data_IF_516929684358
#
_entry.id   IF_516929684358
#
_cell.length_a   1.000
_cell.length_b   1.000
_cell.length_c   1.000
_cell.angle_alpha   90.00
_cell.angle_beta   90.00
_cell.angle_gamma   90.00
#
_symmetry.space_group_name_H-M   'P 1'
#
loop_
_entity.id
_entity.type
_entity.pdbx_description
1 polymer ?
#
# COMPACT_ATOMS: atom_id res chain seq x y z
N UNK A 1 -67.96 9.41 5.15
CA UNK A 1 -68.42 8.93 4.42
C UNK A 1 -67.58 7.87 3.93
N UNK A 2 -67.29 6.62 3.80
CA UNK A 2 -67.56 5.46 3.67
C UNK A 2 -66.60 4.48 3.33
N UNK A 3 -65.98 3.74 3.46
CA UNK A 3 -66.41 2.65 4.27
C UNK A 3 -64.67 1.55 4.36
N UNK A 4 -64.86 0.86 5.75
CA UNK A 4 -63.76 0.05 6.05
C UNK A 4 -63.85 -1.46 5.25
N UNK A 5 -63.03 -2.19 4.80
CA UNK A 5 -63.49 -3.92 4.89
C UNK A 5 -62.38 -4.35 4.78
N UNK A 6 -61.30 -5.32 6.20
CA UNK A 6 -60.56 -6.50 6.27
C UNK A 6 -61.32 -7.72 5.71
N UNK A 7 -60.67 -8.61 5.20
CA UNK A 7 -61.33 -9.98 5.91
C UNK A 7 -59.99 -10.92 5.86
N UNK A 8 -60.00 -11.32 7.01
CA UNK A 8 -60.10 -12.35 7.47
C UNK A 8 -59.14 -13.73 7.25
N UNK A 9 -58.36 -14.34 7.96
CA UNK A 9 -57.40 -15.37 8.45
C UNK A 9 -58.15 -16.33 7.32
N UNK A 10 -57.75 -17.77 6.69
CA UNK A 10 -58.33 -18.99 7.17
C UNK A 10 -57.34 -20.44 7.26
N UNK A 11 -57.85 -21.28 7.90
CA UNK A 11 -57.27 -21.76 8.73
C UNK A 11 -56.70 -22.94 8.18
N UNK A 12 -55.26 -24.22 8.43
CA UNK A 12 -54.82 -25.05 8.48
C UNK A 12 -55.61 -26.56 7.73
N UNK A 13 -54.53 -27.37 6.91
CA UNK A 13 -54.49 -28.39 7.07
C UNK A 13 -55.02 -29.60 6.02
N UNK A 14 -54.00 -30.48 6.12
CA UNK A 14 -53.08 -31.37 6.59
C UNK A 14 -51.91 -32.06 4.98
N UNK A 15 -50.94 -32.58 5.57
CA UNK A 15 -50.20 -33.48 4.63
C UNK A 15 -50.33 -34.53 4.56
N UNK A 16 -49.96 -35.41 3.19
CA UNK A 16 -50.01 -36.57 3.24
C UNK A 16 -48.40 -36.97 3.49
N UNK A 17 -48.36 -38.49 3.79
CA UNK A 17 -47.64 -38.95 4.00
C UNK A 17 -46.64 -40.09 2.96
N UNK A 18 -45.27 -40.20 2.85
CA UNK A 18 -44.85 -41.23 2.61
C UNK A 18 -44.32 -41.65 1.74
N UNK A 19 -43.26 -41.47 0.21
CA UNK A 19 -42.56 -42.98 0.44
C UNK A 19 -41.30 -42.59 -0.41
N UNK A 20 -40.01 -43.28 0.20
CA UNK A 20 -38.80 -43.73 0.03
C UNK A 20 -38.77 -44.10 -1.44
N UNK A 21 -37.40 -43.20 -2.26
CA UNK A 21 -36.88 -44.08 -3.20
C UNK A 21 -35.69 -43.59 -3.39
N UNK A 22 -34.52 -44.22 -3.22
CA UNK A 22 -33.05 -44.18 -2.92
C UNK A 22 -32.73 -44.33 -4.19
N UNK A 23 -31.94 -43.16 -4.70
CA UNK A 23 -30.83 -43.94 -5.91
C UNK A 23 -30.01 -42.38 -5.78
N UNK A 24 -29.08 -41.17 -4.77
CA UNK A 24 -28.12 -40.83 -5.98
C UNK A 24 -27.13 -41.49 -5.62
N UNK A 25 -26.21 -41.38 -6.87
CA UNK A 25 -25.03 -41.90 -7.51
C UNK A 25 -23.96 -40.76 -6.47
N UNK A 26 -22.58 -41.57 -6.34
CA UNK A 26 -21.66 -40.61 -5.37
C UNK A 26 -20.99 -39.72 -6.40
N UNK A 27 -21.37 -38.40 -7.02
CA UNK A 27 -20.46 -37.57 -7.29
C UNK A 27 -21.62 -36.02 -8.03
N UNK A 28 -20.94 -35.22 -6.69
CA UNK A 28 -21.80 -34.01 -6.93
C UNK A 28 -21.76 -33.01 -5.30
N UNK A 29 -21.10 -33.04 -4.58
CA UNK A 29 -20.64 -33.10 -3.10
C UNK A 29 -19.64 -31.48 -3.54
N UNK A 30 -20.23 -30.52 -4.16
CA UNK A 30 -19.76 -29.46 -4.55
C UNK A 30 -19.54 -28.67 -3.14
N UNK A 31 -18.67 -28.37 -2.32
CA UNK A 31 -18.45 -28.02 -1.11
C UNK A 31 -18.79 -26.63 -1.24
N UNK A 32 -19.94 -25.89 -0.90
CA UNK A 32 -20.05 -24.79 -0.72
C UNK A 32 -18.48 -24.30 -0.39
N UNK A 33 -18.48 -22.78 -0.49
CA UNK A 33 -17.23 -21.92 -0.38
C UNK A 33 -17.56 -21.17 1.44
N UNK A 34 -16.19 -21.80 2.18
CA UNK A 34 -16.02 -21.84 3.69
C UNK A 34 -16.73 -20.16 3.46
N UNK A 35 -17.36 -19.57 4.10
CA UNK A 35 -17.16 -17.94 4.08
C UNK A 35 -16.45 -18.09 5.79
N UNK A 36 -14.74 -16.97 5.40
CA UNK A 36 -14.30 -17.05 6.51
C UNK A 36 -14.95 -15.79 7.40
N UNK A 37 -14.41 -16.14 8.72
CA UNK A 37 -14.83 -14.57 9.72
C UNK A 37 -13.81 -13.84 9.74
N UNK A 38 -13.69 -12.69 10.53
CA UNK A 38 -12.84 -11.71 10.29
C UNK A 38 -11.33 -11.79 10.56
N UNK A 39 -10.98 -12.27 11.72
CA UNK A 39 -10.16 -13.37 11.41
C UNK A 39 -9.40 -14.27 11.05
N UNK A 40 -10.05 -14.75 10.35
CA UNK A 40 -9.82 -15.66 9.11
C UNK A 40 -9.32 -14.96 7.84
N UNK A 41 -9.96 -13.68 7.58
CA UNK A 41 -9.82 -13.03 6.51
C UNK A 41 -8.41 -12.26 6.72
N UNK A 42 -7.73 -12.02 7.77
CA UNK A 42 -6.92 -11.26 8.22
C UNK A 42 -5.66 -12.49 8.23
N UNK A 43 -5.75 -13.67 8.40
CA UNK A 43 -4.79 -14.93 8.73
C UNK A 43 -4.45 -14.91 6.83
N UNK A 44 -5.68 -14.84 6.48
CA UNK A 44 -4.98 -15.51 4.82
C UNK A 44 -4.54 -14.12 3.94
N UNK A 45 -4.68 -12.95 4.31
CA UNK A 45 -4.38 -11.82 3.53
C UNK A 45 -2.58 -11.79 4.48
N UNK A 46 -2.57 -11.39 5.30
CA UNK A 46 -1.22 -11.58 6.39
C UNK A 46 -0.21 -12.70 5.12
N UNK A 47 -0.74 -14.50 5.20
CA UNK A 47 -0.19 -15.71 4.51
C UNK A 47 0.67 -14.57 3.19
N UNK A 48 -0.66 -14.58 2.13
CA UNK A 48 -0.52 -14.30 0.94
C UNK A 48 0.41 -13.02 0.90
N UNK A 49 0.46 -12.02 1.90
CA UNK A 49 1.26 -10.58 1.58
C UNK A 49 2.88 -11.29 2.01
N UNK A 50 3.30 -12.40 2.63
CA UNK A 50 4.33 -12.81 2.41
C UNK A 50 4.84 -13.86 1.72
N UNK A 51 3.62 -14.95 1.72
CA UNK A 51 4.35 -16.03 0.66
C UNK A 51 3.92 -16.14 -0.83
N UNK A 52 3.37 -14.99 -0.81
CA UNK A 52 2.98 -14.55 -2.47
C UNK A 52 1.30 -15.65 -2.77
N UNK A 53 1.61 -15.55 -4.20
CA UNK A 53 0.59 -16.17 -4.81
C UNK A 53 1.36 -16.96 -6.28
N UNK A 54 0.81 -17.80 -6.73
CA UNK A 54 1.39 -18.69 -8.11
C UNK A 54 -0.09 -18.23 -8.98
N UNK A 55 0.16 -17.54 -9.91
CA UNK A 55 -0.58 -17.35 -10.98
C UNK A 55 0.07 -18.02 -12.19
N UNK A 56 -1.01 -18.45 -13.19
CA UNK A 56 -0.63 -19.59 -14.18
C UNK A 56 -0.67 -18.09 -15.37
N UNK A 57 -0.50 -16.90 -15.12
CA UNK A 57 -0.33 -15.61 -16.49
C UNK A 57 0.91 -15.14 -16.07
N UNK A 58 1.73 -14.91 -17.25
CA UNK A 58 2.87 -14.50 -16.79
C UNK A 58 2.78 -12.60 -16.55
N UNK A 59 2.97 -12.39 -15.28
CA UNK A 59 2.99 -10.99 -14.35
C UNK A 59 3.88 -10.60 -15.07
N UNK A 60 3.52 -9.33 -16.00
CA UNK A 60 4.66 -8.13 -16.86
C UNK A 60 4.90 -6.94 -16.33
N UNK A 61 5.40 -7.17 -14.71
CA UNK A 61 6.06 -6.28 -14.24
C UNK A 61 7.25 -7.04 -13.91
N UNK A 62 8.25 -6.39 -14.58
CA UNK A 62 9.43 -6.37 -14.10
C UNK A 62 10.02 -5.86 -13.06
N UNK A 63 10.89 -6.46 -12.48
CA UNK A 63 11.12 -5.70 -10.70
C UNK A 63 11.56 -4.12 -10.86
N UNK A 64 10.84 -3.55 -10.38
CA UNK A 64 11.30 -1.92 -9.73
C UNK A 64 11.23 -1.41 -8.38
N UNK A 65 11.55 -0.57 -8.33
CA UNK A 65 11.58 -0.03 -6.75
C UNK A 65 9.98 0.04 -6.21
N UNK A 66 10.07 -1.10 -5.17
CA UNK A 66 8.72 -1.09 -4.13
C UNK A 66 7.48 -2.72 -4.48
N UNK A 67 6.16 -2.36 -3.92
CA UNK A 67 5.01 -3.65 -3.90
C UNK A 67 4.47 -3.33 -4.89
N UNK A 68 4.55 -2.39 -6.34
CA UNK A 68 3.82 -2.34 -6.66
C UNK A 68 4.64 -3.26 -7.93
N UNK A 69 5.47 -4.10 -7.93
CA UNK A 69 6.06 -4.66 -9.18
C UNK A 69 5.90 -5.69 -8.97
N UNK A 70 5.77 -6.43 -8.17
CA UNK A 70 5.39 -8.45 -7.68
C UNK A 70 3.85 -8.51 -8.31
N UNK A 71 2.74 -7.85 -8.60
CA UNK A 71 1.52 -7.51 -9.19
C UNK A 71 0.69 -6.74 -7.53
N UNK A 72 -0.06 -5.66 -8.68
CA UNK A 72 -1.50 -5.35 -7.85
C UNK A 72 -2.35 -6.04 -8.24
N UNK A 73 -3.26 -6.88 -7.18
CA UNK A 73 -4.46 -6.94 -7.36
C UNK A 73 -5.50 -6.66 -6.38
N UNK A 74 -6.61 -6.85 -7.11
CA UNK A 74 -7.82 -6.78 -6.11
C UNK A 74 -8.48 -8.04 -5.27
N UNK A 75 -7.85 -8.05 -4.80
CA UNK A 75 -8.32 -9.16 -3.23
C UNK A 75 -9.64 -9.09 -2.18
N UNK A 76 -10.35 -9.54 -2.57
CA UNK A 76 -12.54 -9.36 -2.27
C UNK A 76 -12.65 -8.02 -2.22
N UNK A 77 -12.07 -7.07 -3.25
CA UNK A 77 -12.49 -5.52 -3.47
C UNK A 77 -11.32 -4.73 -2.91
N UNK A 78 -10.44 -5.43 -2.26
CA UNK A 78 -9.31 -4.42 -1.72
C UNK A 78 -8.45 -4.30 -2.32
N UNK A 79 -7.40 -3.74 -2.61
CA UNK A 79 -6.34 -3.22 -3.14
C UNK A 79 -4.91 -4.18 -2.31
N UNK A 80 -4.67 -5.29 -3.10
CA UNK A 80 -3.12 -5.62 -2.65
C UNK A 80 -1.90 -5.92 -3.06
N UNK A 81 -1.20 -5.77 -2.66
CA UNK A 81 0.35 -6.25 -3.63
C UNK A 81 1.06 -6.72 -2.73
N UNK A 82 0.92 -8.34 -3.70
CA UNK A 82 1.22 -9.48 -3.66
C UNK A 82 2.11 -10.33 -4.44
N UNK A 83 3.40 -10.52 -3.63
CA UNK A 83 4.61 -11.54 -4.10
C UNK A 83 3.82 -12.32 -5.29
N UNK A 84 4.81 -12.50 -6.13
CA UNK A 84 4.32 -13.46 -7.51
C UNK A 84 5.56 -14.93 -6.91
N UNK A 85 5.05 -15.87 -6.22
CA UNK A 85 5.80 -16.85 -5.94
C UNK A 85 5.57 -17.89 -6.83
N UNK A 86 6.13 -19.13 -7.46
CA UNK A 86 5.69 -20.02 -7.90
C UNK A 86 5.54 -21.41 -7.22
N UNK A 87 5.65 -21.80 -6.13
CA UNK A 87 6.03 -22.14 -5.04
C UNK A 87 5.65 -22.07 -4.10
N UNK A 88 4.33 -21.16 -4.13
CA UNK A 88 3.18 -20.52 -2.77
C UNK A 88 1.79 -21.82 -2.76
N UNK A 89 1.34 -22.13 -1.84
CA UNK A 89 0.31 -22.51 -1.91
C UNK A 89 -0.82 -22.58 -2.18
N UNK A 90 -0.70 -20.70 -2.17
CA UNK A 90 -1.66 -20.26 -2.92
C UNK A 90 -1.98 -19.96 -4.48
N UNK A 91 -2.75 -20.23 -5.13
CA UNK A 91 -2.87 -19.91 -6.09
C UNK A 91 -4.08 -19.40 -6.72
N UNK A 92 -4.26 -19.10 -7.89
CA UNK A 92 -5.00 -17.94 -8.76
C UNK A 92 -5.86 -18.99 -9.91
N UNK A 93 -7.04 -18.76 -9.84
CA UNK A 93 -7.55 -19.99 -11.01
C UNK A 93 -8.97 -19.41 -11.43
N UNK A 94 -9.05 -19.13 -12.77
CA UNK A 94 -10.60 -18.54 -13.40
C UNK A 94 -11.20 -17.04 -12.10
N UNK A 95 -10.17 -16.64 -11.49
CA UNK A 95 -10.31 -15.39 -10.70
C UNK A 95 -10.87 -15.30 -9.40
N UNK A 96 -10.28 -16.94 -8.70
CA UNK A 96 -10.86 -17.43 -7.40
C UNK A 96 -9.45 -18.02 -6.72
N UNK A 97 -9.52 -17.08 -5.45
CA UNK A 97 -8.08 -17.95 -4.87
C UNK A 97 -8.14 -18.78 -4.06
N UNK A 98 -7.26 -20.01 -4.44
CA UNK A 98 -7.42 -21.38 -4.03
C UNK A 98 -6.08 -21.19 -2.85
N UNK A 99 -6.15 -22.17 -2.06
CA UNK A 99 -4.72 -22.66 -0.84
C UNK A 99 -4.89 -24.15 -0.82
N UNK A 100 -4.06 -24.86 -1.64
CA UNK A 100 -3.66 -26.02 -2.09
C UNK A 100 -4.73 -26.93 -3.12
N UNK A 101 -5.35 -26.29 -4.01
CA UNK A 101 -5.93 -26.60 -4.44
C UNK A 101 -7.86 -26.60 -4.21
N UNK A 102 -7.92 -26.12 -3.20
CA UNK A 102 -9.22 -25.87 -2.50
C UNK A 102 -9.60 -23.94 -3.15
N UNK A 103 -10.91 -24.18 -3.54
CA UNK A 103 -11.61 -22.63 -3.32
C UNK A 103 -11.70 -22.21 -1.67
N UNK A 104 -11.24 -20.77 -1.39
CA UNK A 104 -11.24 -20.61 -0.44
C UNK A 104 -12.34 -19.52 0.06
N UNK A 105 -13.10 -19.47 -1.13
CA UNK A 105 -14.08 -18.61 -1.29
C UNK A 105 -13.61 -16.53 -1.55
N UNK A 106 -12.70 -16.48 -2.19
CA UNK A 106 -12.28 -14.95 -2.29
C UNK A 106 -11.45 -14.59 -3.89
N UNK A 107 -12.54 -13.47 -3.97
CA UNK A 107 -11.91 -12.82 -5.66
C UNK A 107 -10.81 -12.57 -5.67
N UNK A 108 -10.33 -12.64 -6.56
CA UNK A 108 -9.03 -12.14 -6.76
C UNK A 108 -8.89 -11.70 -8.77
N UNK A 109 -9.05 -9.94 -8.73
CA UNK A 109 -8.80 -9.73 -9.77
C UNK A 109 -8.10 -9.14 -9.98
N UNK A 110 -6.86 -9.36 -11.58
CA UNK A 110 -6.09 -8.39 -11.70
C UNK A 110 -5.68 -7.13 -12.30
N UNK A 111 -5.19 -6.61 -11.79
CA UNK A 111 -4.82 -5.33 -12.58
C UNK A 111 -4.64 -5.20 -13.51
N UNK A 112 -5.28 -4.38 -14.50
CA UNK A 112 -5.28 -4.47 -15.98
C UNK A 112 -4.12 -3.53 -16.12
N UNK A 113 -3.23 -3.63 -17.31
CA UNK A 113 -2.30 -2.78 -17.65
C UNK A 113 -3.06 -1.35 -18.27
N UNK A 114 -2.38 -0.06 -17.14
CA UNK A 114 -2.93 1.16 -17.89
C UNK A 114 -2.68 1.46 -19.38
N UNK A 115 -3.75 2.44 -19.81
CA UNK A 115 -3.49 2.42 -21.32
C UNK A 115 -2.59 3.64 -21.45
N UNK A 116 -2.37 4.74 -20.43
CA UNK A 116 -1.40 5.46 -20.58
C UNK A 116 0.13 5.40 -20.63
N UNK A 117 0.16 4.26 -20.27
CA UNK A 117 1.21 3.20 -20.06
C UNK A 117 1.75 3.12 -22.12
N UNK A 118 1.04 3.17 -22.78
CA UNK A 118 1.37 3.24 -24.62
C UNK A 118 1.73 4.93 -25.11
N UNK A 119 1.74 5.57 -24.09
CA UNK A 119 2.14 6.88 -24.47
C UNK A 119 3.63 6.97 -23.87
N UNK A 120 3.91 8.59 -24.40
CA UNK A 120 5.20 9.13 -24.41
C UNK A 120 4.72 10.53 -24.09
N UNK A 121 5.80 11.20 -23.16
CA UNK A 121 6.22 12.86 -23.05
C UNK A 121 6.07 13.35 -24.34
N UNK A 122 6.11 14.52 -24.69
CA UNK A 122 6.64 15.69 -25.60
C UNK A 122 8.21 15.47 -25.72
N UNK A 123 9.00 14.78 -24.90
CA UNK A 123 10.45 14.75 -25.04
C UNK A 123 10.76 13.77 -24.92
N UNK A 124 9.79 12.39 -25.04
CA UNK A 124 9.64 10.98 -26.16
C UNK A 124 10.36 10.23 -24.86
N UNK A 125 9.72 10.48 -23.32
CA UNK A 125 10.12 9.36 -22.02
C UNK A 125 9.02 8.45 -22.59
N UNK A 126 8.84 7.23 -22.44
CA UNK A 126 7.85 6.71 -22.01
C UNK A 126 6.98 6.98 -20.53
N UNK A 127 5.47 7.40 -21.13
CA UNK A 127 4.68 7.45 -19.43
C UNK A 127 5.11 6.52 -18.65
N UNK A 128 5.31 4.66 -18.62
CA UNK A 128 5.20 4.32 -17.80
C UNK A 128 6.84 4.28 -17.41
N UNK A 129 7.75 4.41 -17.70
CA UNK A 129 9.12 5.06 -17.04
C UNK A 129 9.00 6.54 -16.07
N UNK A 130 7.43 7.26 -16.03
CA UNK A 130 7.49 8.81 -15.70
C UNK A 130 6.41 7.90 -13.92
N UNK A 131 5.20 7.36 -14.51
CA UNK A 131 4.81 6.98 -13.11
C UNK A 131 3.61 5.96 -13.70
N UNK A 132 3.69 4.97 -12.00
CA UNK A 132 2.95 3.74 -12.42
C UNK A 132 1.76 4.06 -11.72
N UNK A 133 0.86 2.80 -12.19
CA UNK A 133 -0.60 2.66 -11.50
C UNK A 133 -0.70 1.65 -10.20
N UNK A 134 -0.85 2.02 -9.25
CA UNK A 134 -1.21 1.37 -7.96
C UNK A 134 -2.33 0.76 -7.76
N UNK A 135 -2.55 -0.15 -7.98
CA UNK A 135 -4.05 -0.90 -7.76
C UNK A 135 -4.85 -0.43 -8.69
N UNK A 136 -6.35 -0.04 -8.53
CA UNK A 136 -7.36 0.52 -9.76
C UNK A 136 -7.40 1.88 -10.45
N UNK A 137 -6.65 2.89 -9.72
CA UNK A 137 -7.17 4.11 -9.47
C UNK A 137 -6.18 5.07 -8.87
N UNK A 138 -4.94 4.50 -8.33
CA UNK A 138 -3.62 5.43 -7.34
C UNK A 138 -2.39 5.31 -8.65
N UNK A 139 -2.22 6.87 -8.65
CA UNK A 139 -1.28 7.09 -9.85
C UNK A 139 0.01 7.14 -9.03
N UNK A 140 1.30 6.42 -8.93
CA UNK A 140 2.48 6.69 -8.23
C UNK A 140 3.74 6.74 -8.86
N UNK A 141 4.64 7.96 -8.28
CA UNK A 141 5.98 8.00 -9.10
C UNK A 141 6.94 8.33 -7.83
N UNK A 142 8.46 8.24 -8.20
CA UNK A 142 8.92 8.84 -7.50
C UNK A 142 9.73 9.68 -8.06
N UNK A 143 10.23 11.22 -7.73
CA UNK A 143 10.00 12.50 -8.58
C UNK A 143 11.65 12.43 -8.83
N UNK A 144 12.80 12.09 -8.18
CA UNK A 144 14.05 11.95 -8.29
C UNK A 144 14.09 10.23 -7.58
N UNK A 145 14.79 9.38 -8.15
CA UNK A 145 15.40 8.42 -8.23
C UNK A 145 16.17 7.84 -7.72
N UNK A 146 17.23 8.73 -7.96
CA UNK A 146 18.83 9.27 -6.93
C UNK A 146 18.32 9.44 -5.65
N UNK A 147 18.96 8.72 -4.62
CA UNK A 147 19.60 8.97 -3.00
C UNK A 147 20.70 9.47 -3.00
N UNK A 148 20.79 10.73 -1.90
CA UNK A 148 22.51 10.62 -1.81
C UNK A 148 23.04 9.47 -0.59
N UNK A 149 21.60 8.87 -0.33
CA UNK A 149 22.39 7.38 0.92
C UNK A 149 22.54 6.45 0.14
N UNK A 150 22.57 6.34 -1.19
CA UNK A 150 22.47 5.07 -2.04
C UNK A 150 23.77 4.40 -2.15
N UNK A 151 24.82 4.63 -1.50
CA UNK A 151 25.87 4.16 -1.58
C UNK A 151 25.94 2.62 -0.04
N UNK A 152 27.15 2.29 -0.64
CA UNK A 152 26.85 0.80 0.09
C UNK A 152 26.93 0.82 1.93
N UNK A 153 27.31 1.98 2.45
CA UNK A 153 27.71 2.05 3.40
C UNK A 153 26.61 2.66 4.40
N UNK A 154 25.71 3.19 3.47
CA UNK A 154 24.39 4.22 4.09
C UNK A 154 23.08 3.99 3.75
N UNK A 155 22.99 3.37 2.55
CA UNK A 155 21.70 2.99 1.95
C UNK A 155 20.79 2.21 3.25
N UNK A 156 19.57 2.73 3.09
CA UNK A 156 18.65 1.79 3.49
C UNK A 156 18.59 0.00 2.74
N UNK A 157 19.11 -0.79 3.74
CA UNK A 157 19.23 -2.15 3.30
C UNK A 157 18.78 -2.98 2.41
N UNK A 158 17.33 -2.58 2.82
CA UNK A 158 15.73 -2.89 2.08
C UNK A 158 15.08 -2.24 0.42
N UNK A 159 15.95 -1.07 0.64
CA UNK A 159 15.50 0.16 -0.57
C UNK A 159 16.44 -0.33 -1.82
N UNK A 160 15.44 -0.77 -3.13
CA UNK A 160 15.76 -0.65 -4.23
C UNK A 160 15.16 0.36 -5.59
N UNK A 161 15.83 1.39 -5.05
CA UNK A 161 14.76 3.04 -5.18
C UNK A 161 16.10 3.08 -6.94
N UNK A 162 16.98 2.75 -7.28
CA UNK A 162 18.04 2.66 -7.98
C UNK A 162 18.10 1.80 -8.87
N UNK A 163 17.67 0.55 -8.29
CA UNK A 163 17.88 -0.91 -9.15
C UNK A 163 17.20 -0.44 -10.46
N UNK A 164 15.85 0.48 -10.19
CA UNK A 164 14.83 0.72 -11.62
C UNK A 164 15.63 1.49 -12.45
N UNK A 165 16.48 2.12 -12.33
CA UNK A 165 17.44 2.94 -13.36
C UNK A 165 18.49 2.02 -13.31
N UNK A 166 18.74 1.27 -13.41
CA UNK A 166 19.62 -0.21 -13.85
C UNK A 166 18.81 -0.62 -14.81
N UNK A 167 17.87 -0.83 -14.45
CA UNK A 167 16.64 -1.86 -15.31
C UNK A 167 16.16 -0.86 -16.59
N UNK A 168 16.57 0.34 -16.65
CA UNK A 168 15.84 0.82 -17.62
C UNK A 168 14.12 1.31 -17.51
N UNK A 169 13.78 0.94 -16.19
CA UNK A 169 12.22 0.86 -15.93
C UNK A 169 11.81 2.51 -15.69
N UNK A 170 13.00 2.95 -15.31
CA UNK A 170 12.53 4.55 -14.97
C UNK A 170 13.61 5.42 -14.74
N UNK A 171 13.26 7.04 -14.72
CA UNK A 171 14.60 7.85 -15.16
C UNK A 171 15.24 8.76 -14.17
N UNK A 172 16.06 9.45 -13.96
CA UNK A 172 16.42 9.86 -12.77
C UNK A 172 16.01 10.74 -12.22
N UNK A 173 15.23 11.86 -12.67
CA UNK A 173 14.63 12.94 -12.33
C UNK A 173 13.57 13.19 -13.66
N UNK A 174 12.72 13.21 -12.85
CA UNK A 174 11.13 13.36 -13.68
C UNK A 174 10.75 14.81 -13.52
N UNK A 175 10.54 15.39 -14.35
CA UNK A 175 9.81 17.08 -14.68
C UNK A 175 8.79 17.39 -14.16
N UNK A 176 8.13 18.53 -13.27
CA UNK A 176 7.10 18.76 -13.63
C UNK A 176 6.10 18.73 -14.39
N UNK A 177 6.56 19.14 -16.01
CA UNK A 177 5.82 19.06 -16.84
C UNK A 177 5.72 17.71 -17.70
N UNK A 178 6.74 16.78 -17.29
CA UNK A 178 5.97 15.16 -17.72
C UNK A 178 5.41 15.09 -16.67
N UNK A 179 5.52 15.19 -15.51
CA UNK A 179 4.26 14.06 -14.38
C UNK A 179 2.86 15.30 -14.77
N UNK A 180 2.72 16.58 -15.23
CA UNK A 180 1.43 16.93 -16.07
C UNK A 180 0.71 16.32 -16.55
N UNK A 181 1.96 15.67 -17.85
CA UNK A 181 1.33 15.42 -18.67
C UNK A 181 0.86 13.75 -18.91
N UNK A 182 1.67 12.93 -17.93
CA UNK A 182 0.79 11.47 -17.66
C UNK A 182 0.16 11.71 -16.53
N UNK A 183 -0.13 12.32 -15.73
CA UNK A 183 -1.34 12.73 -14.50
C UNK A 183 -2.55 13.13 -15.63
N UNK A 184 -2.44 13.95 -16.39
CA UNK A 184 -3.88 13.81 -17.13
C UNK A 184 -4.23 12.90 -18.26
N UNK A 185 -3.03 12.11 -18.72
CA UNK A 185 -3.32 11.15 -19.58
C UNK A 185 -3.77 9.51 -18.71
N UNK A 186 -3.28 10.05 -17.85
CA UNK A 186 -4.06 9.07 -16.69
C UNK A 186 -5.21 9.38 -16.18
N UNK A 187 -5.91 10.39 -16.06
CA UNK A 187 -7.14 10.60 -15.44
C UNK A 187 -7.83 10.52 -16.57
N UNK A 188 -7.77 11.07 -17.69
CA UNK A 188 -8.60 10.43 -18.75
C UNK A 188 -8.48 9.71 -19.19
N UNK A 189 -7.95 8.95 -19.24
CA UNK A 189 -7.78 7.10 -20.36
C UNK A 189 -8.65 6.32 -19.20
N UNK A 190 -7.54 6.16 -17.81
CA UNK A 190 -7.58 5.14 -16.69
C UNK A 190 -8.17 5.65 -15.22
N UNK A 191 -9.17 6.79 -15.46
CA UNK A 191 -9.43 7.40 -14.24
C UNK A 191 -8.68 7.27 -12.88
N UNK A 192 -7.60 7.77 -13.11
CA UNK A 192 -6.92 8.00 -11.53
C UNK A 192 -7.80 8.78 -10.50
N UNK A 193 -7.91 8.59 -9.35
CA UNK A 193 -8.74 9.25 -8.17
C UNK A 193 -7.68 10.31 -6.99
N UNK A 194 -6.62 9.38 -7.73
CA UNK A 194 -5.61 10.29 -6.35
C UNK A 194 -3.72 9.87 -6.89
N UNK A 195 -2.52 10.59 -5.72
CA UNK A 195 -1.52 10.41 -6.38
C UNK A 195 -0.89 10.34 -5.47
N UNK A 196 0.33 9.92 -5.47
CA UNK A 196 1.55 9.39 -4.40
C UNK A 196 2.96 9.92 -5.54
N UNK A 197 3.00 11.09 -4.57
CA UNK A 197 5.10 11.37 -5.22
C UNK A 197 5.65 11.13 -3.92
N UNK A 198 7.21 10.25 -4.32
CA UNK A 198 8.13 9.83 -3.53
C UNK A 198 9.17 10.91 -4.03
N UNK A 199 10.12 11.33 -3.46
CA UNK A 199 11.51 11.73 -3.44
C UNK A 199 12.89 10.79 -3.06
N UNK A 200 14.09 10.21 -3.69
CA UNK A 200 14.97 9.91 -3.27
C UNK A 200 15.54 11.47 -2.47
N UNK A 201 16.37 10.86 -1.51
CA UNK A 201 16.95 11.98 -0.14
C UNK A 201 17.93 13.27 -0.94
N UNK A 202 17.48 14.33 -1.34
CA UNK A 202 18.52 15.50 -2.19
C UNK A 202 19.37 15.77 -1.34
N UNK A 203 20.46 16.20 -1.82
CA UNK A 203 21.81 17.07 -0.70
C UNK A 203 21.08 18.19 -0.49
N UNK A 204 20.25 18.82 -0.72
CA UNK A 204 19.62 20.25 -0.34
C UNK A 204 18.95 20.09 1.09
N UNK A 205 18.89 21.16 1.70
CA UNK A 205 18.48 21.38 3.28
C UNK A 205 16.82 20.72 3.06
N UNK A 206 16.46 21.11 2.14
CA UNK A 206 14.97 20.56 2.06
C UNK A 206 14.64 19.06 1.41
N UNK A 207 15.59 18.40 1.49
CA UNK A 207 16.03 16.69 1.35
C UNK A 207 14.76 16.63 -0.40
N UNK A 208 14.87 17.53 -1.24
CA UNK A 208 14.03 17.39 -2.30
C UNK A 208 12.60 17.73 -2.20
N UNK A 209 11.54 18.21 -1.15
CA UNK A 209 10.85 18.64 -0.57
C UNK A 209 10.46 20.13 -1.56
N UNK A 210 11.23 20.61 -2.10
CA UNK A 210 10.74 21.84 -3.30
C UNK A 210 10.55 21.23 -4.18
N UNK A 211 11.63 20.08 -4.63
CA UNK A 211 11.48 20.13 -6.19
C UNK A 211 9.56 19.10 -6.08
N UNK A 212 8.94 18.28 -5.42
CA UNK A 212 8.01 17.68 -5.25
C UNK A 212 6.90 19.04 -5.16
N UNK A 213 7.21 19.87 -4.47
CA UNK A 213 6.46 21.19 -4.64
C UNK A 213 5.90 21.68 -5.89
N UNK A 214 7.07 21.44 -6.62
CA UNK A 214 6.78 22.02 -8.19
C UNK A 214 6.46 20.91 -8.98
N UNK A 215 6.39 19.90 -8.64
CA UNK A 215 5.79 18.69 -9.41
C UNK A 215 4.49 18.57 -8.80
N UNK A 216 3.94 18.88 -7.72
CA UNK A 216 2.58 19.02 -7.33
C UNK A 216 1.79 19.95 -8.06
N UNK A 217 2.37 21.42 -7.71
CA UNK A 217 2.02 22.55 -8.58
C UNK A 217 1.58 22.24 -9.88
N UNK A 218 2.45 21.41 -10.84
CA UNK A 218 2.05 21.22 -12.67
C UNK A 218 1.03 20.60 -12.68
N UNK A 219 1.35 18.92 -11.60
CA UNK A 219 0.19 18.10 -11.76
C UNK A 219 -1.27 18.80 -11.49
N UNK A 220 -1.67 19.89 -10.47
CA UNK A 220 -2.47 20.15 -10.35
C UNK A 220 -3.35 20.97 -11.09
N UNK A 221 -2.43 21.82 -11.64
CA UNK A 221 -2.81 23.09 -13.35
C UNK A 221 -3.14 21.67 -14.07
N UNK A 222 -2.51 20.65 -14.36
CA UNK A 222 -3.49 19.89 -15.51
C UNK A 222 -3.92 18.88 -14.86
N UNK A 223 -4.35 18.44 -13.47
CA UNK A 223 -5.72 17.79 -13.19
C UNK A 223 -6.28 18.37 -11.83
N UNK A 224 -6.92 19.49 -11.63
CA UNK A 224 -7.35 20.18 -10.63
C UNK A 224 -7.83 19.15 -9.73
N UNK A 225 -7.71 19.45 -8.87
CA UNK A 225 -8.35 18.85 -7.60
C UNK A 225 -7.82 17.33 -7.02
N UNK A 226 -6.95 17.14 -8.09
CA UNK A 226 -6.80 15.28 -7.61
C UNK A 226 -6.31 15.33 -6.44
N UNK A 227 -6.33 14.65 -5.44
CA UNK A 227 -5.84 14.34 -4.36
C UNK A 227 -4.26 13.66 -4.20
N UNK A 228 -3.54 14.66 -3.92
CA UNK A 228 -1.28 13.80 -3.78
C UNK A 228 -1.31 13.99 -2.30
N UNK A 229 -0.57 12.93 -1.85
CA UNK A 229 0.01 12.73 -1.04
C UNK A 229 2.10 13.15 -1.86
N UNK A 230 2.09 13.58 -0.50
CA UNK A 230 3.97 13.65 -1.00
C UNK A 230 4.86 12.49 0.11
N UNK A 231 5.96 12.41 -0.64
CA UNK A 231 7.19 11.47 0.55
C UNK A 231 8.22 12.03 0.64
N UNK A 232 8.82 12.32 2.16
CA UNK A 232 10.27 12.94 1.90
C UNK A 232 11.21 12.52 3.57
N UNK A 233 12.18 12.59 3.39
CA UNK A 233 12.74 12.95 4.50
C UNK A 233 12.40 13.97 5.06
N UNK A 234 12.72 13.91 6.56
CA UNK A 234 12.46 15.03 7.37
C UNK A 234 13.45 15.97 6.77
N UNK A 235 12.96 17.12 6.13
CA UNK A 235 13.53 18.76 5.85
C UNK A 235 14.42 19.13 7.38
N UNK A 236 15.58 19.49 6.72
CA UNK A 236 16.03 20.49 7.75
C UNK A 236 15.55 21.62 7.59
N UNK A 237 15.08 22.19 6.74
CA UNK A 237 14.56 23.46 6.39
C UNK A 237 13.04 23.58 6.51
N UNK A 238 12.30 23.38 7.76
CA UNK A 238 10.72 22.60 7.95
C UNK A 238 9.99 23.92 7.23
N UNK A 239 10.19 25.23 6.85
CA UNK A 239 9.38 25.91 5.96
C UNK A 239 9.25 24.80 5.08
N UNK A 240 9.64 24.00 4.28
CA UNK A 240 9.72 23.56 2.65
C UNK A 240 8.00 22.47 3.17
N UNK A 241 7.89 21.96 4.61
CA UNK A 241 6.57 21.23 4.33
C UNK A 241 5.53 22.05 4.60
N UNK A 242 5.52 23.86 4.44
CA UNK A 242 4.81 24.38 4.29
C UNK A 242 4.78 24.47 2.66
N UNK A 243 5.64 24.88 1.88
CA UNK A 243 5.80 25.23 0.57
C UNK A 243 4.95 23.51 -0.27
N UNK A 244 4.97 22.68 0.38
CA UNK A 244 4.49 21.27 -0.16
C UNK A 244 3.06 21.58 0.07
N UNK A 245 2.36 21.86 1.45
CA UNK A 245 1.17 21.92 1.49
C UNK A 245 -0.01 23.35 0.64
N UNK A 246 1.26 24.54 0.39
CA UNK A 246 0.65 25.08 -0.34
C UNK A 246 0.93 25.54 -1.77
N UNK A 247 1.50 24.20 -2.69
CA UNK A 247 1.80 23.48 -3.40
C UNK A 247 0.49 22.81 -3.74
N UNK A 248 -0.82 22.13 -2.94
CA UNK A 248 -1.47 21.79 -2.94
C UNK A 248 -1.62 20.08 -2.32
N UNK A 249 -0.38 19.93 -1.93
CA UNK A 249 -0.63 18.18 -0.99
C UNK A 249 -1.59 17.99 0.17
N UNK A 250 -2.13 17.14 -0.22
CA UNK A 250 -3.47 17.13 1.03
C UNK A 250 -2.83 16.44 2.53
N UNK A 251 -1.76 15.65 1.98
CA UNK A 251 -1.34 14.38 2.68
C UNK A 251 0.37 14.39 2.91
N UNK A 252 0.76 14.24 3.99
CA UNK A 252 2.55 13.88 4.10
C UNK A 252 3.15 12.21 4.06
N UNK A 253 3.97 11.60 3.71
CA UNK A 253 5.05 10.63 4.74
C UNK A 253 6.23 11.31 4.75
N UNK A 254 6.20 10.28 5.83
CA UNK A 254 7.67 11.13 6.58
C UNK A 254 8.36 9.70 7.01
N UNK A 255 9.00 8.91 6.55
CA UNK A 255 8.96 7.77 6.81
C UNK A 255 10.30 7.32 7.71
N UNK A 256 9.77 6.51 8.80
CA UNK A 256 11.22 6.41 9.93
C UNK A 256 11.47 4.71 10.00
N UNK A 257 11.04 4.00 9.44
CA UNK A 257 10.70 2.50 9.69
C UNK A 257 10.87 1.67 10.62
N UNK A 258 11.57 2.46 11.32
CA UNK A 258 11.49 2.13 13.14
C UNK A 258 11.71 3.17 13.60
N UNK A 259 10.96 2.89 15.14
CA UNK A 259 11.72 3.94 16.25
C UNK A 259 12.81 3.62 16.75
N UNK A 260 13.45 2.22 16.53
CA UNK A 260 14.67 1.69 17.48
C UNK A 260 15.31 2.27 16.94
N UNK A 261 16.62 2.89 17.50
CA UNK A 261 17.80 3.59 16.87
C UNK A 261 18.86 2.54 16.84
N UNK A 262 18.94 1.03 17.67
CA UNK A 262 19.64 0.42 16.84
C UNK A 262 19.21 -0.37 15.72
N UNK A 263 18.42 -0.82 15.53
CA UNK A 263 17.54 -1.31 14.09
C UNK A 263 17.57 -0.34 13.68
N UNK A 264 17.46 0.73 13.29
CA UNK A 264 17.58 1.79 12.40
C UNK A 264 18.81 1.90 12.02
N UNK A 265 20.10 2.38 12.86
CA UNK A 265 21.78 2.13 12.61
C UNK A 265 21.95 0.90 11.78
N UNK A 266 21.27 -0.59 11.64
CA UNK A 266 21.33 -1.59 11.36
C UNK A 266 20.64 -1.28 9.82
N UNK A 267 19.51 -1.14 9.90
CA UNK A 267 18.60 -0.81 8.25
C UNK A 267 18.62 0.05 7.89
N UNK A 268 18.74 1.29 8.10
CA UNK A 268 18.71 2.34 7.48
C UNK A 268 20.16 3.50 7.51
N UNK A 269 21.37 2.92 7.88
CA UNK A 269 22.34 3.90 8.56
C UNK A 269 22.88 5.42 8.34
N UNK A 270 21.96 6.07 6.85
CA UNK A 270 21.95 7.13 6.47
C UNK A 270 21.22 7.54 6.87
N UNK A 271 19.90 7.54 7.00
CA UNK A 271 18.88 7.35 7.94
C UNK A 271 18.66 8.25 9.35
N UNK A 272 19.23 7.21 9.59
CA UNK A 272 19.93 7.36 11.20
C UNK A 272 20.70 7.96 11.95
N UNK A 273 21.39 8.90 10.82
CA UNK A 273 22.05 10.37 11.02
C UNK A 273 21.39 10.94 11.41
N UNK A 274 20.02 11.35 10.99
CA UNK A 274 19.00 11.99 11.17
C UNK A 274 18.35 11.99 12.43
N UNK A 275 18.24 11.86 13.70
CA UNK A 275 18.01 11.85 15.34
C UNK A 275 16.73 11.60 15.10
N UNK A 276 16.03 10.81 15.89
CA UNK A 276 14.07 10.44 16.79
C UNK A 276 13.50 12.05 16.89
N UNK A 277 14.54 12.36 17.50
CA UNK A 277 13.83 13.89 17.60
C UNK A 277 13.51 15.14 16.36
N UNK A 278 14.35 14.84 15.25
CA UNK A 278 14.46 15.99 14.03
C UNK A 278 12.98 15.25 13.54
N UNK A 279 12.73 13.42 13.62
CA UNK A 279 11.91 13.17 13.21
C UNK A 279 10.25 13.47 14.03
N UNK A 280 10.54 13.55 14.88
CA UNK A 280 9.30 14.56 16.00
C UNK A 280 9.17 15.72 15.68
N UNK A 281 10.10 16.66 15.67
CA UNK A 281 10.09 17.69 15.41
C UNK A 281 9.44 18.41 14.04
N UNK A 282 9.45 17.12 12.91
CA UNK A 282 8.89 17.68 11.24
C UNK A 282 7.60 16.69 11.49
N UNK A 283 7.40 15.75 12.08
CA UNK A 283 6.24 15.38 11.89
C UNK A 283 5.10 16.72 13.10
N UNK A 284 5.76 16.96 14.06
CA UNK A 284 4.92 18.03 15.09
C UNK A 284 4.55 19.04 13.84
N UNK A 285 5.62 19.33 13.49
CA UNK A 285 4.90 20.28 12.44
C UNK A 285 3.86 20.10 11.18
N UNK A 286 4.30 19.14 10.90
CA UNK A 286 3.97 18.60 9.31
C UNK A 286 2.22 17.85 10.02
N UNK A 287 1.82 17.89 11.36
CA UNK A 287 0.73 17.25 11.74
C UNK A 287 -0.07 19.04 11.81
N UNK A 288 0.44 20.27 12.45
CA UNK A 288 0.08 21.36 12.13
C UNK A 288 -0.06 21.95 10.86
N UNK A 289 0.43 21.60 9.96
CA UNK A 289 0.31 22.27 8.65
C UNK A 289 -0.89 21.46 8.27
N UNK A 290 -0.80 20.22 7.83
CA UNK A 290 -1.62 19.21 6.84
C UNK A 290 -2.78 18.81 7.76
N UNK A 291 -2.41 18.53 9.12
CA UNK A 291 -3.76 18.23 10.12
C UNK A 291 -3.56 16.74 10.51
N UNK A 292 -3.96 16.37 12.09
CA UNK A 292 -4.26 14.79 12.36
C UNK A 292 -5.00 13.90 11.42
N UNK A 293 -4.20 12.88 11.18
CA UNK A 293 -4.51 11.82 10.02
C UNK A 293 -4.21 12.12 9.17
N UNK A 294 -3.49 12.76 7.94
CA UNK A 294 -3.30 13.35 7.16
C UNK A 294 -1.18 13.01 7.33
N UNK A 295 -0.81 13.26 8.02
CA UNK A 295 0.48 12.99 8.02
C UNK A 295 1.15 11.28 8.36
N UNK A 296 2.10 10.41 7.78
CA UNK A 296 1.97 8.86 7.93
C UNK A 296 3.26 8.50 8.14
N UNK A 297 3.83 7.37 8.75
CA UNK A 297 4.86 6.97 8.95
C UNK A 297 4.89 5.46 8.39
N UNK A 298 5.61 5.01 8.09
CA UNK A 298 6.24 3.18 7.82
C UNK A 298 6.49 2.91 9.21
N UNK A 299 5.61 1.76 9.69
CA UNK A 299 6.43 1.02 10.69
C UNK A 299 6.79 -0.42 9.91
N UNK A 300 8.07 -0.59 9.90
CA UNK A 300 8.33 -2.22 9.08
C UNK A 300 8.38 -3.07 10.21
N UNK A 301 7.91 -4.17 10.01
CA UNK A 301 7.59 -5.80 10.39
C UNK A 301 8.69 -6.54 10.00
N UNK A 302 9.64 -7.05 10.99
CA UNK A 302 10.63 -8.01 10.46
C UNK A 302 11.96 -7.54 10.51
N UNK A 303 12.10 -6.22 10.67
CA UNK A 303 13.58 -5.88 11.13
C UNK A 303 14.38 -6.47 12.09
N UNK A 304 13.41 -6.98 13.41
CA UNK A 304 13.81 -7.59 14.89
C UNK A 304 14.16 -7.18 15.53
N UNK A 305 12.93 -5.79 15.47
CA UNK A 305 12.26 -4.89 16.38
C UNK A 305 11.17 -5.99 17.17
N UNK A 306 11.52 -5.62 18.82
CA UNK A 306 10.31 -6.23 19.67
C UNK A 306 8.97 -5.60 19.13
N UNK A 307 8.26 -6.49 19.17
CA UNK A 307 6.48 -6.28 18.43
C UNK A 307 5.26 -5.64 19.86
N UNK A 308 5.98 -5.71 21.07
CA UNK A 308 5.29 -4.74 21.89
C UNK A 308 6.26 -3.19 21.69
N UNK A 309 7.19 -3.05 21.55
CA UNK A 309 7.46 -1.84 21.89
C UNK A 309 7.08 -1.33 20.21
N UNK A 310 6.72 -2.12 19.48
CA UNK A 310 6.69 -1.61 17.85
C UNK A 310 5.28 -0.90 18.05
N UNK A 311 4.63 -1.33 18.85
CA UNK A 311 3.11 -1.61 19.19
C UNK A 311 2.95 -0.52 20.24
N UNK A 312 3.34 -0.07 20.72
CA UNK A 312 3.73 1.08 21.89
C UNK A 312 4.37 2.64 20.93
N UNK A 313 5.05 2.41 20.47
CA UNK A 313 5.68 3.38 19.11
C UNK A 313 4.57 3.63 18.31
N UNK A 314 3.74 3.05 17.56
CA UNK A 314 2.59 3.17 17.06
C UNK A 314 1.29 4.15 17.88
N UNK A 315 1.29 3.42 19.30
CA UNK A 315 0.64 4.14 20.15
C UNK A 315 1.04 6.06 20.01
N UNK A 316 2.00 6.30 20.50
CA UNK A 316 2.70 7.61 20.48
C UNK A 316 2.73 8.32 19.01
N UNK A 317 2.94 7.72 18.46
CA UNK A 317 2.66 8.39 16.61
C UNK A 317 0.55 8.67 16.63
N UNK A 318 0.14 7.56 17.16
CA UNK A 318 -1.27 8.39 16.65
C UNK A 318 -1.42 9.46 18.22
N UNK A 319 -0.86 8.90 19.35
CA UNK A 319 -1.29 9.93 19.64
C UNK A 319 -1.35 11.46 19.65
N UNK A 320 -0.36 11.73 18.86
CA UNK A 320 0.02 12.82 18.05
C UNK A 320 -0.59 13.38 16.67
N UNK A 321 -1.44 12.10 16.42
CA UNK A 321 -1.86 12.57 14.75
C UNK A 321 -1.54 11.69 13.84
N UNK A 322 0.02 11.05 14.22
CA UNK A 322 0.34 10.28 12.61
C UNK A 322 -0.04 8.96 12.54
N UNK A 323 -0.78 8.38 11.09
CA UNK A 323 -1.01 7.34 11.19
C UNK A 323 0.43 6.85 11.06
N UNK A 324 0.94 5.64 11.94
CA UNK A 324 1.56 4.51 11.42
C UNK A 324 1.27 3.79 10.78
N UNK A 325 1.89 3.56 9.35
CA UNK A 325 1.26 2.70 8.32
C UNK A 325 2.21 1.46 8.30
N UNK A 326 1.92 0.37 9.13
CA UNK A 326 2.08 -1.47 9.24
C UNK A 326 2.49 -1.73 8.08
N UNK A 327 4.00 -1.85 7.81
CA UNK A 327 4.14 -3.04 6.43
C UNK A 327 4.55 -4.11 6.84
N UNK A 328 5.10 -5.67 6.25
CA UNK A 328 6.12 -6.73 6.68
C UNK A 328 7.29 -6.10 5.69
N UNK A 329 8.16 -6.09 5.79
CA UNK A 329 9.57 -6.54 5.36
C UNK A 329 9.17 -7.41 4.18
N UNK A 330 9.66 -7.00 2.91
CA UNK A 330 9.89 -7.47 1.95
C UNK A 330 11.13 -7.90 0.94
N UNK A 331 11.65 -9.39 1.17
CA UNK A 331 12.73 -9.73 0.36
C UNK A 331 12.86 -9.08 -0.80
N UNK A 332 13.45 -7.88 -1.38
CA UNK A 332 13.44 -7.62 -2.75
C UNK A 332 15.05 -7.68 -3.44
N UNK A 333 14.88 -8.42 -4.93
CA UNK A 333 16.01 -8.52 -6.04
C UNK A 333 16.76 -7.15 -5.73
N UNK A 334 18.01 -6.99 -5.62
CA UNK A 334 18.84 -5.97 -5.75
C UNK A 334 18.97 -5.09 -4.74
N UNK A 335 18.50 -5.59 -3.42
CA UNK A 335 18.24 -5.20 -2.38
C UNK A 335 19.58 -5.85 -1.50
N UNK A 336 20.35 -4.90 -0.48
CA UNK A 336 21.02 -5.10 0.57
C UNK A 336 20.63 -6.56 1.48
N UNK A 337 19.76 -6.47 2.16
CA UNK A 337 19.01 -7.22 2.44
C UNK A 337 18.58 -8.56 1.87
N UNK A 338 18.24 -8.76 0.57
CA UNK A 338 17.73 -9.90 0.07
C UNK A 338 19.22 -10.79 -0.56
N UNK A 339 20.38 -9.89 -1.20
CA UNK A 339 21.88 -10.25 -1.85
C UNK A 339 22.62 -10.31 -1.03
N UNK A 340 22.93 -9.63 0.19
CA UNK A 340 24.00 -9.45 1.12
C UNK A 340 23.56 -10.63 2.44
N UNK A 341 22.63 -9.58 3.10
CA UNK A 341 21.84 -10.36 4.50
C UNK A 341 20.93 -11.86 4.60
N UNK A 342 20.48 -12.00 3.64
CA UNK A 342 19.60 -13.10 3.21
C UNK A 342 18.13 -13.30 4.30
N UNK A 343 17.34 -12.11 4.30
CA UNK A 343 16.95 -11.55 5.23
C UNK A 343 15.38 -12.30 4.75
N UNK A 344 14.41 -13.26 5.74
CA UNK A 344 13.19 -13.79 4.98
C UNK A 344 12.22 -12.52 5.65
N UNK A 345 11.12 -12.89 5.10
CA UNK A 345 10.28 -12.18 5.18
C UNK A 345 9.78 -12.40 7.04
N UNK A 346 9.12 -11.79 7.35
CA UNK A 346 8.31 -12.01 9.24
C UNK A 346 7.91 -13.04 9.23
N UNK A 347 7.54 -13.79 10.22
CA UNK A 347 6.77 -14.60 10.89
C UNK A 347 5.43 -14.10 10.82
N UNK A 348 4.39 -14.30 9.70
CA UNK A 348 3.09 -14.34 9.74
C UNK A 348 2.25 -13.94 11.01
N UNK A 349 2.07 -15.22 12.10
CA UNK A 349 2.24 -14.56 13.42
C UNK A 349 2.09 -13.38 13.61
N UNK A 350 3.84 -12.95 13.59
CA UNK A 350 3.60 -11.26 14.16
C UNK A 350 3.18 -10.44 13.29
N UNK A 351 2.59 -10.56 12.12
CA UNK A 351 2.28 -9.42 11.43
C UNK A 351 0.97 -8.99 11.92
N UNK A 352 0.58 -10.87 11.97
CA UNK A 352 -0.87 -10.66 12.63
C UNK A 352 -1.38 -9.61 13.60
N UNK A 353 -0.65 -10.27 14.81
CA UNK A 353 -0.43 -9.84 16.27
C UNK A 353 -0.33 -7.95 16.03
N UNK A 354 1.11 -7.81 15.32
CA UNK A 354 0.83 -6.26 15.45
C UNK A 354 -0.19 -5.18 14.33
N UNK A 355 -0.68 -5.77 13.20
CA UNK A 355 -1.46 -5.33 12.49
C UNK A 355 -3.20 -5.50 13.38
N UNK A 356 -2.93 -6.42 14.07
CA UNK A 356 -4.53 -6.49 14.88
C UNK A 356 -4.75 -4.84 15.86
N UNK A 357 -3.33 -5.46 17.03
CA UNK A 357 -3.11 -4.40 17.74
C UNK A 357 -3.61 -2.41 17.73
N UNK A 358 -2.44 -2.44 16.34
CA UNK A 358 -2.32 -1.00 15.95
C UNK A 358 -3.78 -0.55 14.75
N UNK A 359 -4.40 -1.51 14.63
CA UNK A 359 -6.10 -1.47 14.03
C UNK A 359 -6.76 -0.93 15.13
N UNK A 360 -6.89 -1.78 16.13
CA UNK A 360 -7.14 -1.20 17.45
C UNK A 360 -7.28 0.26 18.11
N UNK A 361 -5.73 0.31 18.03
CA UNK A 361 -5.54 1.91 18.52
C UNK A 361 -6.22 2.48 17.64
N UNK A 362 -5.88 2.60 16.30
CA UNK A 362 -6.18 3.51 15.16
C UNK A 362 -7.70 3.45 15.26
N UNK A 363 -8.36 3.03 15.46
CA UNK A 363 -10.07 2.59 15.41
C UNK A 363 -10.75 3.48 16.92
N UNK A 364 -9.97 3.54 18.03
CA UNK A 364 -10.05 3.69 19.13
C UNK A 364 -10.07 5.26 19.07
N UNK A 365 -8.51 5.71 18.48
CA UNK A 365 -8.40 7.36 18.13
C UNK A 365 -9.14 8.13 16.81
N UNK A 366 -10.29 7.25 16.18
CA UNK A 366 -10.91 7.76 15.26
C UNK A 366 -9.96 7.95 14.03
N UNK A 367 -8.60 7.90 13.84
CA UNK A 367 -7.73 7.40 13.01
C UNK A 367 -8.21 6.48 11.43
N UNK A 368 -9.27 6.33 10.93
CA UNK A 368 -8.94 5.68 9.76
C UNK A 368 -8.45 6.00 8.36
N UNK A 369 -7.83 4.99 7.95
CA UNK A 369 -7.87 5.37 6.29
C UNK A 369 -8.49 5.58 5.70
N UNK A 370 -9.70 5.41 5.56
CA UNK A 370 -10.82 6.13 4.87
C UNK A 370 -10.98 7.50 5.53
N UNK A 371 -10.05 8.22 6.40
CA UNK A 371 -10.04 9.80 6.84
C UNK A 371 -8.85 10.46 5.97
N UNK A 372 -7.74 9.34 5.59
CA UNK A 372 -6.74 9.86 4.59
C UNK A 372 -7.32 10.45 3.02
N UNK A 373 -6.91 11.66 3.17
CA UNK A 373 -7.12 12.59 1.40
C UNK A 373 -6.64 12.08 -0.06
N UNK A 374 -5.05 11.72 0.56
CA UNK A 374 -4.63 10.45 -0.28
C UNK A 374 -3.69 9.56 0.31
N UNK A 375 -2.91 8.77 -0.49
CA UNK A 375 -1.74 8.07 0.25
C UNK A 375 -1.69 6.60 0.55
N UNK A 376 -0.76 6.21 1.03
CA UNK A 376 -0.38 4.48 0.82
C UNK A 376 -1.37 4.04 2.05
N UNK A 377 -1.88 4.95 2.68
CA UNK A 377 -3.06 4.30 3.59
C UNK A 377 -4.50 4.32 3.54
N UNK A 378 -4.50 5.36 2.97
CA UNK A 378 -5.67 5.56 2.07
C UNK A 378 -6.01 4.20 0.92
N UNK A 379 -4.98 4.11 0.26
CA UNK A 379 -4.07 2.85 -0.58
C UNK A 379 -4.65 1.34 0.29
N UNK A 380 -3.82 1.45 1.31
CA UNK A 380 -4.03 0.15 2.37
C UNK A 380 -3.10 -0.86 1.00
N UNK A 381 -2.50 -0.91 -0.01
CA UNK A 381 -2.12 -2.21 -0.29
C UNK A 381 -1.38 -2.90 0.07
N UNK A 382 0.13 -2.17 0.52
CA UNK A 382 1.22 -2.69 1.24
C UNK A 382 1.10 -2.97 2.10
N UNK A 383 0.14 -3.04 3.38
CA UNK A 383 0.02 -3.29 4.26
C UNK A 383 -1.57 -4.61 4.59
N UNK A 384 -1.86 -4.44 5.89
CA UNK A 384 -3.24 -5.77 6.21
C UNK A 384 -3.88 -4.89 7.39
N UNK A 385 -3.41 -3.61 7.20
CA UNK A 385 -3.66 -2.80 8.53
C UNK A 385 -5.61 -3.00 8.28
N UNK A 386 -6.04 -2.77 7.05
CA UNK A 386 -7.40 -2.20 6.64
C UNK A 386 -8.59 -3.60 6.48
N UNK A 387 -7.61 -4.48 6.61
CA UNK A 387 -8.27 -5.89 6.89
C UNK A 387 -8.34 -6.22 8.52
N UNK A 388 -7.34 -5.97 9.21
CA UNK A 388 -7.52 -5.99 10.50
C UNK A 388 -8.74 -4.83 11.39
N UNK A 389 -8.77 -4.23 10.62
CA UNK A 389 -9.73 -2.84 11.05
C UNK A 389 -11.11 -3.36 10.29
N UNK A 390 -11.27 -3.96 9.96
CA UNK A 390 -12.75 -4.51 9.00
C UNK A 390 -13.60 -5.42 10.12
#
# INVERSE_FOLDING_TARGET
MTDLQTPRLRTADPAPSDSADSSCGPDACGSAPVRRTGSSALRTRVDIALQGIRVDAPVHREAGAGPSDDGHVMLGGLGAAIPVNPKSPYAVTNGRLLLDGADIGLDVEPVKRPRFYDLSTADGVSYEKIARLHGRNILATTVVQTCMRYDEAERCRFCAIEASLANDSTIAVKTPAQLAEVAEAAARLDGIRQMVMTTGTSKGRDRGARHLARCVRAVLQAVPGLPIQVQCEPPEDLAALQELKDAGALSIGIHIESMDDDIRRRWTPGKARVSTAKYWEAWDEAVRIFGRNQVSTYLLVGLGEDPDELVASAAELIERGIYPFVVPFRPLKGTLATEVDHVLPPAGSLLEKVSEQVAALLIAAGMLSSGQKAGCAACGACGVLKTAGA
#
